data_IF_085021658447
#
_entry.id   IF_085021658447
#
_cell.length_a   1.000
_cell.length_b   1.000
_cell.length_c   1.000
_cell.angle_alpha   90.00
_cell.angle_beta   90.00
_cell.angle_gamma   90.00
#
_symmetry.space_group_name_H-M   'P 1'
#
loop_
_entity.id
_entity.type
_entity.pdbx_description
1 polymer ?
#
# COMPACT_ATOMS: atom_id res chain seq x y z
N UNK A 1 -52.51 -12.81 -5.46
CA UNK A 1 -51.89 -12.31 -6.84
C UNK A 1 -50.34 -12.55 -6.22
N UNK A 2 -49.87 -14.16 -6.13
CA UNK A 2 -48.37 -14.03 -5.77
C UNK A 2 -47.63 -13.87 -6.97
N UNK A 3 -46.96 -12.91 -7.36
CA UNK A 3 -45.79 -12.36 -7.85
C UNK A 3 -44.76 -13.36 -8.20
N UNK A 4 -44.97 -14.44 -8.81
CA UNK A 4 -43.66 -15.67 -8.79
C UNK A 4 -42.36 -14.98 -9.12
N UNK A 5 -41.40 -14.66 -8.79
CA UNK A 5 -39.75 -13.67 -8.94
C UNK A 5 -39.81 -14.95 -9.41
N UNK A 6 -39.66 -15.22 -11.28
CA UNK A 6 -38.96 -15.84 -11.79
C UNK A 6 -37.29 -15.47 -11.88
N UNK A 7 -36.32 -16.24 -11.17
CA UNK A 7 -35.34 -15.96 -10.92
C UNK A 7 -34.60 -16.33 -12.26
N UNK A 8 -34.13 -15.34 -13.11
CA UNK A 8 -32.98 -15.24 -13.90
C UNK A 8 -32.14 -15.72 -13.59
N UNK A 9 -31.17 -17.01 -14.01
CA UNK A 9 -29.79 -16.93 -13.07
C UNK A 9 -28.95 -16.28 -13.59
N UNK A 10 -27.98 -15.64 -12.67
CA UNK A 10 -26.86 -15.11 -13.59
C UNK A 10 -26.06 -15.92 -14.54
N UNK A 11 -25.38 -15.51 -15.26
CA UNK A 11 -24.28 -16.07 -16.38
C UNK A 11 -23.07 -15.22 -15.99
N UNK A 12 -22.11 -16.02 -16.65
CA UNK A 12 -20.66 -15.91 -17.04
C UNK A 12 -20.26 -15.22 -18.50
N UNK A 13 -20.10 -13.83 -18.64
CA UNK A 13 -19.72 -13.79 -19.96
C UNK A 13 -17.91 -14.20 -19.63
N UNK A 14 -17.50 -15.03 -21.03
CA UNK A 14 -16.56 -15.06 -20.91
C UNK A 14 -15.43 -14.04 -22.40
N UNK A 15 -14.63 -13.16 -22.32
CA UNK A 15 -14.02 -12.55 -22.72
C UNK A 15 -12.36 -13.33 -23.33
N UNK A 16 -12.34 -13.68 -24.69
CA UNK A 16 -10.84 -14.22 -24.91
C UNK A 16 -10.21 -13.88 -25.97
N UNK A 17 -9.48 -12.78 -25.77
CA UNK A 17 -8.31 -12.41 -26.54
C UNK A 17 -7.01 -13.13 -27.49
N UNK A 18 -6.62 -12.74 -28.37
CA UNK A 18 -5.27 -13.77 -28.75
C UNK A 18 -4.11 -13.53 -27.57
N UNK A 19 -4.20 -12.88 -25.91
CA UNK A 19 -3.14 -12.83 -24.82
C UNK A 19 -3.53 -13.19 -23.81
N UNK A 20 -5.19 -12.54 -23.32
CA UNK A 20 -5.93 -12.95 -22.46
C UNK A 20 -7.38 -13.23 -22.31
N UNK A 21 -7.64 -13.97 -21.36
CA UNK A 21 -8.80 -14.87 -21.04
C UNK A 21 -9.72 -13.57 -20.01
N UNK A 22 -10.84 -13.32 -19.78
CA UNK A 22 -11.08 -12.45 -18.76
C UNK A 22 -12.65 -12.69 -18.54
N UNK A 23 -13.33 -12.67 -17.36
CA UNK A 23 -14.60 -13.13 -16.82
C UNK A 23 -15.53 -12.43 -16.17
N UNK A 24 -16.47 -11.99 -16.47
CA UNK A 24 -17.57 -10.82 -16.09
C UNK A 24 -18.65 -12.22 -15.54
N UNK A 25 -19.07 -11.58 -14.06
CA UNK A 25 -20.58 -11.95 -13.74
C UNK A 25 -21.82 -11.13 -14.13
N UNK A 26 -22.80 -11.47 -14.98
CA UNK A 26 -23.81 -11.03 -14.65
C UNK A 26 -25.16 -10.89 -14.44
N UNK A 27 -25.26 -9.98 -13.22
CA UNK A 27 -26.64 -10.22 -12.72
C UNK A 27 -27.77 -9.60 -13.00
N UNK A 28 -28.44 -10.49 -13.81
CA UNK A 28 -30.05 -9.98 -14.59
C UNK A 28 -31.08 -9.52 -13.48
N UNK A 29 -31.51 -8.28 -13.85
CA UNK A 29 -32.89 -7.73 -13.17
C UNK A 29 -34.02 -7.72 -14.46
N UNK A 30 -35.49 -7.96 -14.44
CA UNK A 30 -36.42 -7.91 -15.49
C UNK A 30 -36.97 -7.64 -15.06
N UNK A 31 -37.73 -6.27 -16.06
CA UNK A 31 -38.79 -5.36 -15.81
C UNK A 31 -37.57 -4.13 -15.31
N UNK A 32 -36.81 -3.88 -15.65
CA UNK A 32 -35.60 -2.59 -15.31
C UNK A 32 -34.99 -1.99 -16.19
N UNK A 33 -34.68 -0.72 -16.10
CA UNK A 33 -34.01 -0.17 -17.04
C UNK A 33 -32.88 1.03 -16.14
N UNK A 34 -31.74 1.07 -16.37
CA UNK A 34 -31.09 2.42 -15.92
C UNK A 34 -31.10 3.42 -17.24
N UNK A 35 -31.80 4.24 -16.89
CA UNK A 35 -32.55 5.20 -17.83
C UNK A 35 -31.08 6.62 -18.43
N UNK A 36 -30.34 6.91 -17.05
CA UNK A 36 -29.51 7.51 -17.14
C UNK A 36 -28.02 7.01 -17.73
N UNK A 37 -27.09 8.04 -18.24
CA UNK A 37 -25.49 7.30 -18.11
C UNK A 37 -24.96 5.94 -19.08
N UNK A 38 -26.20 6.28 -20.19
CA UNK A 38 -25.78 5.66 -21.63
C UNK A 38 -24.37 5.63 -22.04
N UNK A 39 -23.72 5.63 -22.34
CA UNK A 39 -22.23 5.60 -23.22
C UNK A 39 -22.18 5.08 -24.30
N UNK A 40 -23.25 4.17 -25.07
CA UNK A 40 -23.60 3.78 -26.20
C UNK A 40 -24.99 2.91 -26.26
N UNK A 41 -25.66 3.15 -27.37
CA UNK A 41 -26.89 2.75 -27.93
C UNK A 41 -26.35 2.04 -29.47
N UNK A 42 -26.51 0.20 -29.15
CA UNK A 42 -26.44 -0.58 -30.35
C UNK A 42 -27.66 -1.46 -30.43
N UNK A 43 -27.60 -2.29 -31.90
CA UNK A 43 -28.21 -3.40 -31.88
C UNK A 43 -27.38 -4.41 -31.83
N UNK A 44 -27.54 -5.56 -30.64
CA UNK A 44 -27.55 -6.80 -30.77
C UNK A 44 -28.18 -8.35 -30.98
N UNK A 45 -27.33 -9.34 -31.40
CA UNK A 45 -28.36 -10.61 -31.34
C UNK A 45 -29.01 -11.02 -30.06
N UNK A 46 -28.86 -10.38 -29.15
CA UNK A 46 -29.11 -10.94 -28.02
C UNK A 46 -28.18 -10.23 -26.62
N UNK A 47 -28.72 -10.46 -25.47
CA UNK A 47 -27.97 -9.72 -24.28
C UNK A 47 -27.00 -10.41 -23.69
N UNK A 48 -26.30 -12.08 -24.53
CA UNK A 48 -25.14 -12.26 -23.93
C UNK A 48 -24.07 -11.52 -24.87
N UNK A 49 -24.53 -11.10 -26.34
CA UNK A 49 -23.66 -10.34 -27.25
C UNK A 49 -23.41 -8.98 -26.38
N UNK A 50 -24.47 -8.29 -26.27
CA UNK A 50 -24.73 -6.93 -24.97
C UNK A 50 -23.85 -6.77 -24.18
N UNK A 51 -24.10 -8.28 -23.37
CA UNK A 51 -22.77 -8.10 -22.32
C UNK A 51 -21.55 -7.99 -22.09
N UNK A 52 -21.00 -9.15 -23.63
CA UNK A 52 -19.45 -9.18 -23.96
C UNK A 52 -19.65 -7.77 -24.53
N UNK A 53 -20.36 -6.93 -25.28
CA UNK A 53 -20.02 -5.50 -25.65
C UNK A 53 -19.45 -4.70 -24.43
N UNK A 54 -20.39 -4.75 -23.61
CA UNK A 54 -20.04 -4.46 -22.01
C UNK A 54 -18.67 -4.10 -21.30
N UNK A 55 -18.38 -5.61 -21.26
CA UNK A 55 -17.00 -6.63 -21.22
C UNK A 55 -15.75 -5.91 -21.67
N UNK A 56 -16.10 -5.39 -23.09
CA UNK A 56 -15.09 -5.18 -23.87
C UNK A 56 -14.42 -3.58 -23.27
N UNK A 57 -15.76 -2.81 -23.04
CA UNK A 57 -15.47 -1.53 -22.76
C UNK A 57 -15.15 -1.23 -21.05
N UNK A 58 -13.87 -0.71 -21.02
CA UNK A 58 -13.39 -0.22 -19.97
C UNK A 58 -14.53 0.52 -18.80
N UNK A 59 -15.05 1.42 -19.33
CA UNK A 59 -16.14 2.08 -19.05
C UNK A 59 -17.77 1.95 -18.81
N UNK A 60 -17.99 0.59 -19.10
CA UNK A 60 -19.10 -0.15 -18.91
C UNK A 60 -19.39 -0.67 -17.38
N UNK A 61 -20.36 -0.56 -17.00
CA UNK A 61 -20.53 -1.55 -15.73
C UNK A 61 -22.21 -2.48 -15.70
N UNK A 62 -22.74 -1.56 -16.50
CA UNK A 62 -24.15 -2.32 -16.82
C UNK A 62 -24.62 -1.98 -18.12
N UNK A 63 -25.46 -2.94 -18.34
CA UNK A 63 -26.18 -2.87 -19.72
C UNK A 63 -28.20 -3.01 -19.36
N UNK A 64 -28.83 -2.22 -20.53
CA UNK A 64 -29.81 -2.76 -20.79
C UNK A 64 -29.98 -3.36 -21.59
N UNK A 65 -31.18 -4.15 -21.75
CA UNK A 65 -31.53 -5.20 -23.55
C UNK A 65 -33.04 -5.13 -23.22
N UNK A 66 -33.44 -4.29 -24.52
CA UNK A 66 -34.99 -4.89 -24.88
C UNK A 66 -34.92 -6.18 -26.15
N UNK A 67 -35.15 -7.02 -26.53
CA UNK A 67 -35.44 -7.69 -27.05
C UNK A 67 -36.41 -7.10 -28.03
N UNK A 68 -36.10 -7.19 -29.49
CA UNK A 68 -37.34 -6.80 -30.59
C UNK A 68 -37.95 -8.85 -31.24
N UNK A 69 -39.01 -8.42 -30.84
CA UNK A 69 -39.89 -9.25 -31.13
C UNK A 69 -40.13 -10.19 -32.23
N UNK A 70 -39.66 -9.16 -32.95
CA UNK A 70 -40.14 -9.42 -34.99
C UNK A 70 -38.96 -10.14 -35.31
N UNK A 71 -37.69 -9.74 -34.52
CA UNK A 71 -36.28 -10.14 -34.87
C UNK A 71 -35.17 -10.98 -33.69
N UNK A 72 -34.32 -11.75 -34.28
CA UNK A 72 -33.20 -12.54 -33.29
C UNK A 72 -31.98 -11.04 -32.71
N UNK A 73 -32.87 -9.73 -32.58
CA UNK A 73 -31.80 -8.90 -31.91
C UNK A 73 -32.91 -8.21 -31.30
N UNK A 74 -31.82 -6.85 -30.92
CA UNK A 74 -32.67 -5.92 -29.73
C UNK A 74 -31.86 -4.79 -29.62
N UNK A 75 -32.18 -3.76 -28.67
CA UNK A 75 -31.52 -2.82 -28.39
C UNK A 75 -30.90 -3.08 -27.10
N UNK A 76 -29.05 -2.99 -27.29
CA UNK A 76 -28.68 -3.22 -26.10
C UNK A 76 -28.32 -1.84 -26.15
N UNK A 77 -28.14 -1.35 -24.29
CA UNK A 77 -27.60 0.25 -24.38
C UNK A 77 -26.48 -0.01 -23.04
N UNK A 78 -25.47 0.06 -23.10
CA UNK A 78 -24.27 -0.13 -22.52
C UNK A 78 -24.02 1.18 -21.54
N UNK A 79 -24.28 1.43 -19.98
CA UNK A 79 -24.21 1.94 -18.93
C UNK A 79 -23.25 1.95 -18.00
N UNK A 80 -22.73 3.11 -17.86
CA UNK A 80 -21.83 3.95 -16.46
C UNK A 80 -22.31 4.02 -15.04
N UNK A 81 -21.52 3.16 -13.82
CA UNK A 81 -22.17 3.06 -12.64
C UNK A 81 -21.18 4.15 -11.86
N UNK A 82 -21.75 5.62 -11.28
CA UNK A 82 -20.68 6.03 -10.73
C UNK A 82 -20.72 6.06 -8.98
N UNK A 83 -22.02 5.60 -8.55
CA UNK A 83 -22.90 5.35 -6.50
C UNK A 83 -23.81 4.60 -6.40
N UNK A 84 -23.79 4.20 -5.61
CA UNK A 84 -25.01 2.87 -4.94
C UNK A 84 -26.10 3.46 -5.13
N UNK A 85 -26.23 4.84 -5.36
CA UNK A 85 -27.72 5.33 -5.75
C UNK A 85 -27.82 5.25 -7.54
N UNK A 86 -27.50 4.40 -8.16
CA UNK A 86 -27.65 4.11 -9.47
C UNK A 86 -28.59 2.79 -9.47
N UNK A 87 -29.53 3.10 -9.02
CA UNK A 87 -30.45 1.65 -9.31
C UNK A 87 -31.84 1.81 -10.20
N UNK A 88 -31.62 0.78 -11.33
CA UNK A 88 -32.63 0.69 -12.40
C UNK A 88 -34.47 1.07 -11.79
N UNK A 89 -34.85 1.97 -12.27
CA UNK A 89 -36.13 1.87 -12.43
C UNK A 89 -37.06 0.68 -12.32
N UNK A 90 -37.52 0.08 -11.31
CA UNK A 90 -39.01 -0.55 -11.47
C UNK A 90 -39.53 -0.68 -12.72
N UNK A 91 -40.57 -1.41 -12.93
CA UNK A 91 -41.34 -1.62 -14.00
C UNK A 91 -41.11 -0.98 -15.52
N UNK A 92 -39.97 -1.35 -15.91
CA UNK A 92 -40.08 -0.99 -17.36
C UNK A 92 -39.80 -2.02 -17.83
N UNK A 93 -40.89 -2.62 -18.75
CA UNK A 93 -41.94 -3.56 -19.13
C UNK A 93 -41.16 -4.23 -20.42
N UNK A 94 -40.37 -5.37 -20.19
CA UNK A 94 -39.62 -5.89 -21.63
C UNK A 94 -38.07 -5.26 -21.13
N UNK A 95 -37.88 -4.55 -20.51
CA UNK A 95 -36.71 -4.51 -20.52
C UNK A 95 -35.59 -5.01 -19.70
N UNK A 96 -34.23 -5.43 -20.04
CA UNK A 96 -33.75 -6.28 -18.81
C UNK A 96 -32.32 -5.38 -18.52
N UNK A 97 -32.10 -5.29 -17.18
CA UNK A 97 -31.19 -5.03 -16.99
C UNK A 97 -29.80 -5.63 -16.18
N UNK A 98 -28.63 -5.59 -17.22
CA UNK A 98 -27.93 -6.30 -16.28
C UNK A 98 -26.69 -5.11 -15.51
N UNK A 99 -26.29 -5.68 -14.45
CA UNK A 99 -25.31 -5.04 -13.69
C UNK A 99 -23.86 -6.15 -14.05
N UNK A 100 -22.38 -5.50 -14.63
CA UNK A 100 -21.55 -6.37 -14.40
C UNK A 100 -20.93 -6.37 -13.39
N UNK A 101 -20.94 -7.19 -12.74
CA UNK A 101 -19.29 -7.69 -11.03
C UNK A 101 -18.47 -7.94 -11.89
N UNK A 102 -17.41 -7.41 -11.92
CA UNK A 102 -16.27 -7.25 -11.39
C UNK A 102 -16.14 -8.31 -10.48
N UNK A 103 -15.33 -9.55 -10.55
CA UNK A 103 -14.53 -9.68 -9.12
C UNK A 103 -13.58 -8.22 -9.07
N UNK A 104 -13.38 -7.65 -6.96
CA UNK A 104 -12.58 -6.74 -6.53
C UNK A 104 -11.42 -6.52 -7.20
N UNK A 105 -11.41 -5.64 -7.89
CA UNK A 105 -10.24 -5.57 -9.16
C UNK A 105 -9.18 -4.68 -8.09
N UNK A 106 -9.47 -4.43 -6.82
CA UNK A 106 -8.25 -3.42 -5.73
C UNK A 106 -8.38 -3.94 -4.12
N UNK A 107 -6.91 -4.25 -4.09
CA UNK A 107 -7.05 -4.53 -2.81
C UNK A 107 -6.02 -3.51 -1.90
N UNK A 108 -6.51 -3.48 -0.73
CA UNK A 108 -5.48 -2.07 0.00
C UNK A 108 -5.16 -2.83 1.08
N UNK A 109 -4.02 -3.17 1.18
CA UNK A 109 -3.16 -3.35 2.68
C UNK A 109 -2.77 -2.29 3.74
N UNK A 110 -3.30 -2.24 4.66
CA UNK A 110 -2.57 -1.55 5.38
C UNK A 110 -1.98 -1.69 6.90
N UNK A 111 -1.66 -1.30 7.71
CA UNK A 111 -1.22 -1.51 9.54
C UNK A 111 -1.97 -1.97 9.61
N UNK A 112 -3.41 -2.45 9.44
CA UNK A 112 -4.60 -3.07 10.47
C UNK A 112 -4.58 -2.76 11.84
N UNK A 113 -3.77 -0.66 11.99
CA UNK A 113 -3.93 0.04 12.95
C UNK A 113 -2.58 -0.41 14.23
N UNK A 114 -1.88 -1.27 13.84
CA UNK A 114 -0.46 -1.40 14.48
C UNK A 114 0.52 -0.26 14.41
N UNK A 115 1.05 -0.03 15.23
CA UNK A 115 2.07 1.13 15.49
C UNK A 115 2.91 0.36 16.45
N UNK A 116 4.26 1.54 16.06
CA UNK A 116 5.50 1.53 16.62
C UNK A 116 6.60 0.10 16.23
N UNK A 117 7.10 -0.64 16.55
CA UNK A 117 7.94 -1.43 16.17
C UNK A 117 7.40 -2.85 15.64
N UNK A 118 6.20 -3.40 16.29
CA UNK A 118 5.56 -4.92 15.76
C UNK A 118 4.46 -4.46 15.12
N UNK A 119 4.29 -5.63 14.03
CA UNK A 119 3.82 -5.36 12.82
C UNK A 119 1.71 -6.04 13.64
N UNK A 120 1.09 -6.16 12.53
CA UNK A 120 -0.07 -6.37 13.03
C UNK A 120 -0.04 -7.77 13.54
N UNK A 121 -1.00 -8.21 14.69
CA UNK A 121 -1.43 -9.51 15.17
C UNK A 121 -3.05 -9.76 14.82
N UNK A 122 -3.73 -9.11 14.20
CA UNK A 122 -5.18 -9.01 13.55
C UNK A 122 -5.64 -9.03 12.40
N UNK A 123 -6.66 -9.38 11.85
CA UNK A 123 -6.85 -8.71 10.58
C UNK A 123 -8.31 -8.44 10.58
N UNK A 124 -9.07 -8.35 11.66
CA UNK A 124 -10.45 -8.07 11.72
C UNK A 124 -10.66 -6.81 10.67
N UNK A 125 -10.43 -5.21 10.66
CA UNK A 125 -10.22 -4.37 9.81
C UNK A 125 -10.02 -4.70 8.29
N UNK A 126 -9.82 -5.71 8.09
CA UNK A 126 -10.43 -6.45 6.39
C UNK A 126 -11.71 -7.39 6.19
N UNK A 127 -12.28 -7.14 7.48
CA UNK A 127 -13.77 -8.10 7.36
C UNK A 127 -14.97 -7.78 6.09
N UNK A 128 -14.74 -6.46 6.41
CA UNK A 128 -15.66 -5.52 5.45
C UNK A 128 -15.04 -5.15 4.29
N UNK A 129 -13.51 -5.12 4.08
CA UNK A 129 -12.98 -5.37 2.71
C UNK A 129 -12.81 -6.58 1.54
N UNK A 130 -12.20 -6.16 0.67
CA UNK A 130 -11.98 -7.05 -0.60
C UNK A 130 -10.69 -8.45 0.05
N UNK A 131 -10.29 -7.92 1.15
CA UNK A 131 -8.93 -9.30 1.44
C UNK A 131 -10.13 -9.55 2.97
N UNK A 132 -11.20 -9.77 2.84
CA UNK A 132 -12.19 -10.32 4.13
C UNK A 132 -11.73 -11.86 4.11
N UNK A 133 -11.30 -12.33 4.88
CA UNK A 133 -10.57 -14.38 5.01
C UNK A 133 -9.86 -14.25 4.01
N UNK A 134 -9.18 -13.65 3.56
CA UNK A 134 -8.18 -13.65 2.09
C UNK A 134 -6.61 -13.78 2.54
N UNK A 135 -5.99 -12.76 3.59
CA UNK A 135 -4.88 -12.67 4.19
C UNK A 135 -4.58 -13.35 5.49
N UNK A 136 -3.38 -13.79 5.81
CA UNK A 136 -2.92 -14.61 6.79
C UNK A 136 -1.46 -13.65 6.94
N UNK A 137 -1.80 -13.27 8.73
CA UNK A 137 -0.42 -12.55 9.17
C UNK A 137 0.61 -13.38 9.41
N UNK A 138 1.96 -12.96 9.58
CA UNK A 138 2.76 -14.15 10.21
C UNK A 138 3.93 -13.21 10.52
N UNK A 139 4.54 -13.06 11.57
CA UNK A 139 5.06 -11.77 12.41
C UNK A 139 4.69 -10.56 11.72
N UNK A 140 3.30 -9.94 11.58
CA UNK A 140 2.68 -8.89 11.06
C UNK A 140 3.03 -8.70 9.41
N UNK A 141 3.75 -9.75 8.86
CA UNK A 141 3.75 -9.57 6.97
C UNK A 141 2.43 -10.32 7.00
N UNK A 142 1.46 -9.79 6.16
CA UNK A 142 0.58 -10.06 5.63
C UNK A 142 0.94 -11.09 4.47
N UNK A 143 0.47 -12.08 3.92
CA UNK A 143 0.03 -13.07 3.24
C UNK A 143 -0.79 -13.27 2.31
N UNK A 144 -0.96 -13.19 0.77
CA UNK A 144 -2.05 -12.92 0.02
C UNK A 144 -1.19 -13.37 -1.22
N UNK A 145 -2.84 -14.23 -1.45
CA UNK A 145 -3.02 -15.15 -2.61
C UNK A 145 -3.47 -14.32 -3.94
N UNK A 146 -2.67 -14.07 -5.28
CA UNK A 146 -3.18 -13.68 -6.22
C UNK A 146 -4.68 -14.17 -6.66
N UNK A 147 -5.95 -13.90 -6.82
CA UNK A 147 -7.22 -14.49 -6.78
C UNK A 147 -7.01 -14.50 -8.83
N UNK A 148 -6.48 -14.07 -9.60
CA UNK A 148 -6.50 -13.96 -11.11
C UNK A 148 -5.44 -13.74 -11.31
N UNK A 149 -5.52 -14.66 -12.44
CA UNK A 149 -4.12 -14.03 -13.45
C UNK A 149 -4.48 -13.26 -14.31
N UNK A 150 -3.32 -12.24 -14.19
CA UNK A 150 -3.62 -10.90 -15.37
C UNK A 150 -1.77 -9.70 -15.00
N UNK A 151 -2.53 -8.29 -16.02
CA UNK A 151 -1.51 -7.12 -15.30
C UNK A 151 -2.29 -6.76 -14.00
N UNK A 152 -0.96 -6.62 -12.57
CA UNK A 152 -1.78 -5.86 -11.95
C UNK A 152 -0.89 -4.54 -11.66
N UNK A 153 -1.45 -3.25 -11.19
CA UNK A 153 -0.52 -1.89 -10.85
C UNK A 153 -0.44 -1.96 -9.15
N UNK A 154 0.72 -1.72 -9.14
CA UNK A 154 1.16 -2.30 -7.62
C UNK A 154 1.87 -1.51 -7.03
N UNK A 155 1.16 0.08 -6.10
CA UNK A 155 1.60 1.07 -5.69
C UNK A 155 1.73 1.25 -4.23
N UNK A 156 3.22 1.09 -3.70
CA UNK A 156 3.14 0.99 -1.82
C UNK A 156 3.50 2.28 -1.77
N UNK A 157 3.41 2.71 -0.49
CA UNK A 157 3.57 4.15 0.42
C UNK A 157 4.42 3.13 1.41
N UNK A 158 6.17 3.80 1.82
CA UNK A 158 7.00 3.61 2.59
C UNK A 158 5.95 5.23 3.59
N UNK A 159 5.80 4.46 5.37
CA UNK A 159 6.13 5.33 6.00
C UNK A 159 6.82 6.53 6.38
N UNK A 160 6.56 7.93 7.15
CA UNK A 160 7.10 8.64 8.18
C UNK A 160 7.74 8.51 8.98
N UNK A 161 8.97 8.72 9.15
CA UNK A 161 9.32 9.10 10.41
C UNK A 161 8.91 9.86 11.42
N UNK A 162 9.15 9.85 12.53
CA UNK A 162 8.79 10.40 13.76
C UNK A 162 9.12 11.96 13.57
N UNK A 163 7.99 12.82 14.22
CA UNK A 163 8.88 14.52 14.36
C UNK A 163 9.39 14.14 15.81
N UNK A 164 10.09 15.81 15.59
CA UNK A 164 10.80 16.00 16.81
C UNK A 164 10.32 17.16 17.30
N UNK A 165 10.58 17.27 18.63
CA UNK A 165 9.53 18.66 19.15
C UNK A 165 10.85 18.69 20.97
N UNK A 166 10.76 19.46 21.41
CA UNK A 166 11.52 20.32 22.52
C UNK A 166 10.27 20.45 23.65
N UNK A 167 10.97 20.05 24.86
CA UNK A 167 9.67 20.61 25.95
C UNK A 167 10.00 21.93 26.53
N UNK A 168 11.21 22.56 26.48
CA UNK A 168 11.82 23.58 26.59
C UNK A 168 11.48 24.67 25.96
N UNK A 169 11.17 24.53 24.70
CA UNK A 169 10.68 25.78 23.80
C UNK A 169 9.81 25.61 22.84
N UNK A 170 8.74 25.70 22.97
CA UNK A 170 7.00 25.82 21.96
C UNK A 170 7.64 25.75 20.49
N UNK A 171 8.61 26.36 20.05
CA UNK A 171 8.52 26.78 18.46
C UNK A 171 9.70 25.31 18.02
N UNK A 172 10.15 24.64 18.75
CA UNK A 172 10.70 23.29 17.90
C UNK A 172 10.00 22.51 17.66
N UNK A 173 9.20 22.52 16.80
CA UNK A 173 8.58 21.49 15.64
C UNK A 173 9.05 20.94 14.44
N UNK A 174 10.03 20.03 14.27
CA UNK A 174 10.78 19.03 13.08
C UNK A 174 10.19 18.18 12.41
N UNK A 175 9.94 18.32 11.28
CA UNK A 175 8.87 17.18 10.32
C UNK A 175 10.12 15.90 10.30
N UNK A 176 9.48 14.71 10.39
CA UNK A 176 10.39 13.67 9.97
C UNK A 176 10.43 13.64 8.67
N UNK A 177 10.97 12.84 7.80
CA UNK A 177 10.78 12.63 6.90
C UNK A 177 9.80 11.56 5.86
N UNK A 178 8.98 12.22 5.28
CA UNK A 178 8.08 11.56 4.21
C UNK A 178 8.39 9.97 3.80
N UNK A 179 7.48 9.24 3.43
CA UNK A 179 8.07 8.31 3.00
C UNK A 179 7.35 8.00 1.26
N UNK A 180 8.89 7.61 0.64
CA UNK A 180 8.20 7.40 -0.84
C UNK A 180 7.31 6.45 -0.89
N UNK A 181 6.53 6.91 -2.64
CA UNK A 181 5.51 6.42 -3.18
C UNK A 181 5.62 6.14 -4.48
N UNK A 182 6.18 4.44 -4.30
CA UNK A 182 6.13 3.67 -6.18
C UNK A 182 5.27 3.12 -6.48
N UNK A 183 5.37 2.72 -7.32
CA UNK A 183 4.41 2.33 -8.38
C UNK A 183 5.13 1.67 -9.97
N UNK A 184 4.42 0.32 -10.09
CA UNK A 184 4.45 -0.46 -11.33
C UNK A 184 3.62 -1.45 -11.51
N UNK A 185 3.69 -2.10 -12.89
CA UNK A 185 3.13 -3.07 -13.29
C UNK A 185 3.57 -3.87 -13.71
N UNK A 186 2.83 -5.30 -13.16
CA UNK A 186 3.02 -6.76 -12.54
C UNK A 186 2.73 -7.55 -13.19
N UNK A 187 2.74 -8.70 -14.22
CA UNK A 187 2.02 -9.72 -14.62
C UNK A 187 2.15 -10.89 -13.59
N UNK A 188 0.79 -11.11 -12.94
CA UNK A 188 0.58 -12.13 -11.91
C UNK A 188 0.45 -13.24 -12.14
N UNK A 189 0.51 -14.20 -11.47
CA UNK A 189 -0.46 -15.83 -11.68
C UNK A 189 -1.16 -15.80 -10.60
N UNK A 190 -2.88 -16.52 -11.26
CA UNK A 190 -3.26 -16.94 -9.94
C UNK A 190 -2.82 -18.01 -8.88
N UNK A 191 -3.05 -18.11 -7.89
CA UNK A 191 -2.33 -18.72 -6.66
C UNK A 191 -0.95 -18.43 -6.52
N UNK A 192 -0.41 -17.34 -7.42
CA UNK A 192 0.95 -17.56 -6.57
C UNK A 192 0.91 -16.41 -5.64
N UNK A 193 1.50 -16.46 -4.41
CA UNK A 193 1.72 -15.54 -3.44
C UNK A 193 2.82 -15.17 -2.70
N UNK A 194 2.02 -13.63 -2.39
CA UNK A 194 2.65 -12.58 -2.06
C UNK A 194 3.08 -12.29 -0.44
N UNK A 195 4.10 -11.56 0.30
CA UNK A 195 3.90 -11.09 1.07
C UNK A 195 4.25 -10.03 1.11
N UNK A 196 3.25 -9.24 2.08
CA UNK A 196 2.47 -8.02 2.12
C UNK A 196 3.76 -7.12 3.33
N UNK A 197 4.07 -6.72 3.21
CA UNK A 197 4.98 -5.62 4.59
C UNK A 197 4.44 -4.09 4.31
N UNK A 198 3.33 -3.82 5.68
CA UNK A 198 3.19 -2.30 5.65
C UNK A 198 4.03 -1.23 6.38
N UNK A 199 4.55 -0.22 6.05
CA UNK A 199 5.53 0.24 6.97
C UNK A 199 4.80 1.07 7.74
N UNK A 200 5.24 1.07 9.21
CA UNK A 200 4.32 1.83 10.28
C UNK A 200 4.75 3.62 10.51
N UNK A 201 4.72 4.58 10.92
CA UNK A 201 5.34 5.71 11.12
C UNK A 201 5.87 5.14 11.97
N UNK A 202 7.17 6.44 12.26
CA UNK A 202 8.04 6.66 13.46
C UNK A 202 7.41 7.54 14.57
N UNK A 203 7.64 7.44 15.64
CA UNK A 203 7.29 7.97 16.85
C UNK A 203 8.22 9.36 17.05
N UNK A 204 7.83 10.12 18.16
CA UNK A 204 9.04 10.74 18.78
C UNK A 204 8.79 10.40 20.13
N UNK A 205 10.29 10.58 20.78
CA UNK A 205 10.86 10.20 22.07
C UNK A 205 10.52 11.37 22.65
N UNK A 206 9.40 11.21 23.81
CA UNK A 206 8.61 12.13 24.69
C UNK A 206 9.32 12.29 25.82
N UNK A 207 10.33 11.49 26.52
CA UNK A 207 11.06 11.29 28.03
C UNK A 207 11.96 12.34 28.49
N UNK A 208 12.46 12.88 27.39
CA UNK A 208 13.56 13.96 27.26
C UNK A 208 13.67 14.81 26.88
N UNK A 209 14.06 16.11 27.65
CA UNK A 209 13.99 17.55 26.90
C UNK A 209 14.29 17.91 25.49
N UNK A 210 14.88 16.80 24.79
CA UNK A 210 15.50 16.90 23.53
C UNK A 210 14.40 15.60 22.61
N UNK A 211 13.16 15.71 22.37
CA UNK A 211 12.46 14.78 21.53
C UNK A 211 12.66 14.71 19.86
N UNK A 212 13.69 13.67 19.96
CA UNK A 212 13.78 13.10 18.19
C UNK A 212 12.66 12.17 17.97
N UNK A 213 12.48 12.23 16.47
CA UNK A 213 11.66 11.31 16.17
C UNK A 213 12.32 9.80 15.68
N UNK A 214 11.69 8.51 15.76
CA UNK A 214 12.25 7.34 15.29
C UNK A 214 12.09 7.31 13.90
N UNK A 215 12.77 6.45 12.77
CA UNK A 215 12.57 5.83 11.18
C UNK A 215 11.23 5.20 11.45
N UNK A 216 10.90 5.68 10.21
CA UNK A 216 9.54 5.08 9.91
C UNK A 216 9.81 3.67 8.87
N UNK A 217 8.54 3.20 9.15
CA UNK A 217 8.86 1.56 8.28
C UNK A 217 8.46 1.73 6.75
N UNK A 218 9.67 0.74 5.69
CA UNK A 218 9.39 0.82 4.21
C UNK A 218 8.49 -0.46 4.10
N UNK A 219 7.58 -0.23 3.31
CA UNK A 219 6.10 -1.02 2.75
C UNK A 219 6.62 -2.09 1.43
N UNK A 220 6.66 -2.82 1.69
CA UNK A 220 7.38 -4.15 0.91
C UNK A 220 6.05 -5.26 0.22
N UNK A 221 6.28 -5.20 -1.17
CA UNK A 221 5.84 -6.46 -1.82
C UNK A 221 6.41 -7.32 -2.17
N UNK A 222 6.73 -8.13 -1.97
CA UNK A 222 7.49 -9.88 -2.60
C UNK A 222 7.03 -10.98 -2.67
N UNK A 223 7.72 -11.92 -3.67
CA UNK A 223 7.29 -13.21 -3.92
C UNK A 223 7.65 -13.85 -2.23
N UNK A 224 6.87 -14.77 -2.28
CA UNK A 224 7.07 -15.86 -1.04
C UNK A 224 8.82 -16.25 -0.50
N UNK A 225 9.49 -16.41 -1.62
CA UNK A 225 10.82 -16.48 -1.67
C UNK A 225 11.83 -15.27 -1.13
N UNK A 226 10.91 -14.24 -1.14
CA UNK A 226 11.71 -12.97 -0.45
C UNK A 226 12.24 -12.29 -1.16
N UNK A 227 11.77 -12.58 -2.56
CA UNK A 227 12.29 -11.88 -3.89
C UNK A 227 11.22 -10.53 -4.26
N UNK A 228 12.12 -9.05 -3.92
CA UNK A 228 11.09 -8.11 -4.32
C UNK A 228 10.64 -7.82 -5.50
N UNK A 229 9.24 -7.48 -5.86
CA UNK A 229 8.45 -6.81 -6.54
C UNK A 229 9.24 -5.72 -6.56
N UNK A 230 8.46 -4.95 -5.74
CA UNK A 230 8.73 -3.55 -5.36
C UNK A 230 8.31 -2.87 -3.71
N UNK A 231 9.05 -2.39 -3.68
CA UNK A 231 9.70 -1.90 -2.45
C UNK A 231 9.34 -0.16 -1.92
N UNK A 232 8.66 0.40 -1.13
CA UNK A 232 8.53 1.88 -1.05
C UNK A 232 9.38 2.25 0.16
N UNK A 233 10.57 3.15 0.49
CA UNK A 233 11.26 3.58 1.64
C UNK A 233 10.76 4.24 2.93
N UNK A 234 10.88 3.86 3.90
CA UNK A 234 10.54 4.66 4.91
C UNK A 234 11.17 6.26 5.33
N UNK A 235 10.97 7.46 5.81
CA UNK A 235 11.16 8.78 6.33
C UNK A 235 12.18 8.51 7.26
N UNK A 236 13.24 8.58 7.39
CA UNK A 236 14.42 9.34 8.66
C UNK A 236 13.36 9.85 9.89
N UNK A 237 13.45 9.78 11.14
CA UNK A 237 12.98 10.76 12.23
C UNK A 237 13.63 11.90 12.34
N UNK A 238 12.67 12.94 13.04
CA UNK A 238 13.58 14.26 12.97
C UNK A 238 13.98 14.60 14.48
N UNK A 239 15.73 15.36 13.93
CA UNK A 239 16.10 15.71 15.10
C UNK A 239 16.52 17.27 15.82
N UNK A 240 15.56 16.98 17.26
CA UNK A 240 14.91 18.28 18.17
C UNK A 240 15.92 18.65 18.60
N UNK A 241 17.03 19.44 18.64
CA UNK A 241 18.42 19.98 19.34
C UNK A 241 17.99 21.51 19.34
N UNK A 242 17.21 22.90 19.87
CA UNK A 242 17.33 23.85 19.67
C UNK A 242 17.49 24.45 18.55
N UNK A 243 18.68 25.10 18.40
CA UNK A 243 18.79 26.23 17.14
C UNK A 243 19.88 24.94 16.44
N UNK A 244 19.86 23.87 16.16
CA UNK A 244 20.54 22.60 15.20
C UNK A 244 19.57 21.98 15.25
N UNK A 245 18.19 22.29 15.20
CA UNK A 245 17.27 20.97 14.53
C UNK A 245 17.17 20.79 13.09
N UNK A 246 17.28 19.27 12.62
CA UNK A 246 16.92 19.20 11.24
C UNK A 246 15.74 18.25 10.99
N UNK A 247 15.58 18.53 9.81
CA UNK A 247 14.18 17.52 9.28
C UNK A 247 15.18 16.00 8.95
N UNK A 248 14.01 14.89 9.47
CA UNK A 248 14.49 13.75 9.01
C UNK A 248 14.73 13.61 7.17
N UNK A 249 15.44 12.54 7.00
CA UNK A 249 15.34 12.54 5.35
C UNK A 249 14.18 11.57 4.77
N UNK A 250 13.94 12.07 3.43
CA UNK A 250 12.86 11.36 3.05
C UNK A 250 12.77 10.04 2.39
N UNK A 251 11.81 9.47 2.78
CA UNK A 251 12.17 7.87 1.63
C UNK A 251 12.56 8.06 0.42
N UNK A 252 13.80 7.43 -0.20
CA UNK A 252 13.95 7.81 -1.61
C UNK A 252 13.32 6.82 -2.38
N UNK A 253 13.30 7.69 -3.78
CA UNK A 253 12.68 6.66 -5.23
C UNK A 253 14.04 5.90 -5.60
N UNK A 254 15.13 6.21 -5.67
CA UNK A 254 16.17 5.25 -5.66
C UNK A 254 16.53 4.08 -4.89
N UNK A 255 17.59 3.54 -5.20
CA UNK A 255 17.92 2.13 -3.95
C UNK A 255 18.50 2.19 -2.72
N UNK A 256 19.27 3.63 -3.01
CA UNK A 256 20.18 3.99 -1.46
C UNK A 256 19.35 4.79 -0.77
N UNK A 257 19.85 4.05 0.75
CA UNK A 257 19.08 4.86 1.85
C UNK A 257 20.39 6.57 1.77
N UNK A 258 19.64 7.19 2.81
CA UNK A 258 20.51 8.83 2.57
C UNK A 258 21.10 8.93 4.16
N UNK A 259 21.94 9.65 4.05
CA UNK A 259 22.95 9.83 5.38
C UNK A 259 23.51 8.28 5.88
N UNK A 260 24.42 7.85 5.06
CA UNK A 260 24.97 7.25 5.93
C UNK A 260 23.85 5.93 5.40
N UNK A 261 23.15 5.52 4.72
CA UNK A 261 22.01 4.66 4.41
C UNK A 261 22.90 3.29 3.32
N UNK A 262 22.18 2.51 3.42
CA UNK A 262 22.68 1.14 3.10
C UNK A 262 22.54 1.19 1.22
N UNK A 263 23.00 0.38 0.85
CA UNK A 263 22.50 -0.18 -0.97
C UNK A 263 23.02 -1.78 -1.20
N UNK A 264 22.11 -1.92 -2.10
CA UNK A 264 22.14 -3.40 -2.45
C UNK A 264 21.05 -4.61 -1.40
N UNK A 265 20.09 -4.07 -0.93
CA UNK A 265 19.06 -4.05 0.11
C UNK A 265 19.87 -4.92 1.50
N UNK A 266 21.22 -3.75 1.76
CA UNK A 266 21.72 -3.74 3.19
C UNK A 266 21.03 -2.30 3.53
N UNK A 267 20.92 -2.64 5.42
CA UNK A 267 20.06 -1.40 6.19
C UNK A 267 21.46 -0.47 6.36
N UNK A 268 21.06 0.85 6.61
CA UNK A 268 22.34 1.76 7.09
C UNK A 268 23.15 1.98 8.14
N UNK A 269 24.06 2.68 7.55
CA UNK A 269 25.16 2.56 8.88
C UNK A 269 25.18 4.15 9.86
N UNK A 270 26.13 4.36 10.64
CA UNK A 270 25.79 5.25 11.71
C UNK A 270 26.92 5.57 11.39
N UNK A 271 27.12 7.20 10.70
CA UNK A 271 28.69 7.49 10.43
C UNK A 271 28.35 9.04 11.53
N UNK A 272 29.61 8.49 12.08
CA UNK A 272 30.39 9.54 12.80
C UNK A 272 31.57 10.30 12.54
N UNK A 273 31.38 11.76 12.32
CA UNK A 273 32.34 12.57 11.63
C UNK A 273 32.47 13.51 13.05
N UNK A 274 33.39 13.15 14.56
CA UNK A 274 33.50 14.05 15.36
C UNK A 274 33.55 12.82 16.81
N UNK A 275 33.80 13.71 17.75
CA UNK A 275 34.07 12.82 19.06
C UNK A 275 32.93 12.06 19.79
N UNK A 276 31.81 12.28 19.70
CA UNK A 276 30.94 12.53 20.06
C UNK A 276 30.00 10.65 19.51
N UNK A 277 30.25 10.21 20.35
CA UNK A 277 28.76 8.71 19.77
C UNK A 277 27.11 9.14 19.34
N UNK A 278 27.04 8.28 18.66
CA UNK A 278 25.77 8.45 18.07
C UNK A 278 24.75 7.08 18.43
N UNK A 279 23.50 7.83 19.70
CA UNK A 279 22.69 6.98 20.07
C UNK A 279 21.39 6.73 19.49
N UNK A 280 20.88 7.26 18.12
CA UNK A 280 19.84 6.38 16.96
C UNK A 280 20.48 5.89 16.33
N UNK A 281 19.68 4.87 16.33
CA UNK A 281 19.91 3.70 15.40
C UNK A 281 19.74 3.89 13.81
N UNK A 282 20.51 2.94 13.19
CA UNK A 282 19.73 2.92 11.86
C UNK A 282 19.03 2.08 10.96
N UNK A 283 18.12 2.57 9.90
CA UNK A 283 17.20 1.50 9.75
C UNK A 283 17.79 0.63 9.03
N UNK A 284 16.70 -0.88 8.49
CA UNK A 284 16.65 -1.99 7.98
C UNK A 284 16.37 -1.77 6.73
N UNK A 285 17.20 -2.77 5.77
CA UNK A 285 17.24 -2.52 4.30
C UNK A 285 16.10 -4.25 3.94
N UNK A 286 16.27 -4.96 2.49
CA UNK A 286 15.53 -6.07 2.34
C UNK A 286 16.69 -7.21 3.18
N UNK A 287 17.39 -7.26 3.12
CA UNK A 287 18.39 -8.57 3.38
C UNK A 287 19.43 -7.97 4.98
N UNK A 288 19.32 -6.93 4.95
CA UNK A 288 20.83 -5.89 6.16
C UNK A 288 19.80 -5.46 7.21
N UNK A 289 19.75 -6.01 8.43
CA UNK A 289 19.76 -5.34 10.00
C UNK A 289 20.19 -3.67 9.88
N UNK A 290 19.69 -2.82 9.96
CA UNK A 290 20.40 -1.78 10.30
C UNK A 290 21.39 -1.44 11.65
N UNK A 291 22.21 -0.70 11.41
CA UNK A 291 23.51 -0.42 12.58
C UNK A 291 23.09 -0.07 13.83
N UNK A 292 23.18 -1.05 14.96
CA UNK A 292 22.66 -0.18 16.25
C UNK A 292 23.69 0.48 16.98
N UNK A 293 23.17 1.57 17.52
CA UNK A 293 23.40 2.30 18.14
C UNK A 293 23.93 2.12 19.90
N UNK A 294 24.71 1.09 20.14
CA UNK A 294 25.51 0.27 21.27
C UNK A 294 24.39 0.19 22.36
N UNK A 295 24.60 0.41 23.56
CA UNK A 295 23.39 -0.41 24.17
C UNK A 295 21.91 0.18 24.15
N UNK A 296 22.49 1.51 23.83
CA UNK A 296 20.39 2.60 24.17
C UNK A 296 19.62 2.41 23.00
N UNK A 297 20.14 2.16 21.63
CA UNK A 297 19.12 1.50 20.47
C UNK A 297 19.32 0.88 19.64
N UNK A 298 18.32 -0.35 18.97
CA UNK A 298 18.65 -1.24 18.00
C UNK A 298 18.53 -0.72 16.60
N UNK A 299 19.06 -1.01 15.64
CA UNK A 299 18.18 -1.02 14.69
C UNK A 299 17.31 -1.38 13.86
N UNK A 300 16.73 -1.01 13.17
CA UNK A 300 15.69 -1.99 12.43
C UNK A 300 15.62 -3.01 11.81
N UNK A 301 15.03 -4.66 11.83
CA UNK A 301 15.06 -5.79 11.80
C UNK A 301 14.87 -5.53 9.89
N UNK A 302 16.22 -5.95 8.97
CA UNK A 302 15.50 -6.41 7.35
C UNK A 302 14.07 -6.76 7.44
N UNK A 303 13.92 -6.81 6.13
CA UNK A 303 12.32 -7.32 5.99
C UNK A 303 12.74 -9.15 5.32
N UNK A 304 13.63 -9.94 5.06
CA UNK A 304 13.90 -10.95 5.50
C UNK A 304 14.07 -11.36 6.62
N UNK A 305 14.04 -10.87 7.77
CA UNK A 305 15.14 -10.58 9.37
C UNK A 305 12.95 -10.50 9.97
N UNK A 306 11.96 -9.92 9.51
CA UNK A 306 10.68 -10.00 10.10
C UNK A 306 9.95 -8.87 9.39
N UNK A 307 11.15 -7.92 9.18
CA UNK A 307 11.28 -6.61 9.57
C UNK A 307 10.28 -5.37 10.66
N UNK A 308 10.98 -6.29 11.94
CA UNK A 308 10.52 -5.36 13.30
C UNK A 308 11.34 -4.00 13.22
N UNK A 309 10.98 -3.03 13.88
CA UNK A 309 11.36 -1.77 14.29
C UNK A 309 12.43 -1.92 15.11
N UNK A 310 13.46 -0.99 15.36
CA UNK A 310 13.92 -0.75 16.09
C UNK A 310 13.73 -0.66 17.73
N UNK A 311 14.55 -0.95 18.75
CA UNK A 311 14.27 -0.95 20.09
C UNK A 311 14.70 0.72 20.83
N UNK A 312 14.12 1.51 21.62
CA UNK A 312 14.70 2.25 22.78
C UNK A 312 14.90 1.52 23.70
N UNK A 313 16.31 0.99 24.19
CA UNK A 313 16.58 0.15 24.96
C UNK A 313 16.75 0.90 26.60
N UNK A 314 16.60 1.87 26.84
CA UNK A 314 16.74 2.55 27.64
C UNK A 314 15.18 3.86 28.41
N UNK A 315 14.15 4.19 26.84
CA UNK A 315 13.01 4.39 27.47
C UNK A 315 11.92 3.48 28.05
N UNK A 316 10.89 4.03 28.86
CA UNK A 316 9.99 3.04 29.27
C UNK A 316 9.09 3.16 28.55
N UNK A 317 8.04 1.98 28.49
CA UNK A 317 6.78 1.83 27.66
C UNK A 317 6.95 1.44 26.09
N UNK A 318 8.09 1.53 25.52
CA UNK A 318 8.51 1.61 24.05
C UNK A 318 8.88 2.78 23.21
N UNK A 319 8.63 4.12 24.19
CA UNK A 319 9.09 5.12 23.20
C UNK A 319 10.48 4.77 22.12
N UNK A 320 10.19 5.81 20.80
CA UNK A 320 11.22 5.94 20.54
C UNK A 320 11.43 4.93 19.73
N UNK A 321 10.96 3.52 19.68
CA UNK A 321 11.03 2.34 18.79
C UNK A 321 10.64 2.95 17.57
N UNK A 322 11.40 2.32 16.26
CA UNK A 322 11.54 2.77 15.39
C UNK A 322 9.93 1.66 14.54
N UNK A 323 9.53 2.74 13.45
CA UNK A 323 7.92 1.88 13.19
C UNK A 323 8.92 0.66 12.46
N UNK A 324 7.63 -0.49 12.25
CA UNK A 324 7.51 -1.77 11.51
C UNK A 324 7.91 -1.69 9.97
N UNK A 325 8.09 -2.54 9.26
CA UNK A 325 9.04 -1.92 8.59
C UNK A 325 10.58 -1.25 8.40
N UNK A 326 11.48 -2.10 9.55
CA UNK A 326 12.39 -1.70 9.43
C UNK A 326 13.00 -0.31 10.13
N UNK A 327 12.35 0.72 10.64
CA UNK A 327 12.68 1.70 10.88
C UNK A 327 13.48 1.89 12.26
N UNK A 328 14.65 2.21 12.10
CA UNK A 328 15.65 2.33 13.05
C UNK A 328 15.22 3.01 14.71
N UNK A 329 15.58 3.06 15.94
CA UNK A 329 14.94 3.69 17.01
C UNK A 329 15.21 4.81 17.27
N UNK A 330 15.39 5.75 17.84
CA UNK A 330 15.30 7.01 18.40
C UNK A 330 16.17 6.89 19.66
N UNK A 331 17.03 7.92 20.02
CA UNK A 331 17.43 8.27 21.68
C UNK A 331 17.80 9.40 21.40
N UNK A 332 18.66 10.21 22.34
CA UNK A 332 19.21 11.33 21.68
C UNK A 332 19.54 11.89 20.32
N UNK A 333 19.60 11.13 19.38
CA UNK A 333 19.38 10.83 18.17
C UNK A 333 18.48 10.81 17.10
N UNK A 334 18.19 11.33 16.32
CA UNK A 334 17.04 10.33 15.44
C UNK A 334 17.24 8.93 15.07
N UNK A 335 16.64 7.89 14.70
CA UNK A 335 16.62 6.92 13.64
C UNK A 335 16.40 7.07 12.32
N UNK A 336 16.71 5.99 11.54
CA UNK A 336 17.26 6.02 9.89
C UNK A 336 15.53 5.03 9.52
N UNK A 337 15.08 5.51 8.46
CA UNK A 337 14.08 5.07 7.71
C UNK A 337 14.22 3.98 7.15
N UNK A 338 13.36 2.49 7.06
CA UNK A 338 13.71 0.81 6.92
C UNK A 338 13.18 1.09 5.18
N UNK A 339 13.63 0.95 4.60
CA UNK A 339 13.12 0.21 2.93
C UNK A 339 14.16 -1.01 2.31
N UNK A 340 14.22 -0.76 1.01
CA UNK A 340 15.09 -1.57 -0.16
C UNK A 340 16.40 -1.48 0.63
N UNK A 341 17.32 -0.14 0.79
CA UNK A 341 17.77 -0.09 1.67
C UNK A 341 17.58 0.78 2.85
N UNK A 342 18.65 0.46 4.44
CA UNK A 342 18.17 1.50 5.41
C UNK A 342 18.29 3.01 5.49
N UNK A 343 18.11 3.55 5.82
CA UNK A 343 18.69 4.88 5.75
C UNK A 343 19.53 4.96 7.13
N UNK A 344 20.42 5.64 7.02
CA UNK A 344 22.01 5.82 8.25
C UNK A 344 21.06 6.78 9.42
N UNK A 345 22.29 6.95 10.30
CA UNK A 345 22.25 8.04 10.57
C UNK A 345 23.81 9.13 10.52
N UNK A 346 23.60 10.06 10.34
CA UNK A 346 24.52 10.88 10.62
C UNK A 346 24.80 12.06 11.65
N UNK A 347 26.04 11.99 12.06
CA UNK A 347 26.52 13.06 13.40
C UNK A 347 27.63 13.69 13.04
N UNK A 348 27.84 15.02 13.08
CA UNK A 348 28.82 15.15 13.84
C UNK A 348 28.64 16.27 14.73
N UNK A 349 30.02 17.63 15.40
CA UNK A 349 29.96 18.24 16.59
C UNK A 349 28.72 19.28 16.48
N UNK A 350 27.84 19.44 15.50
CA UNK A 350 27.36 20.61 15.10
C UNK A 350 25.77 19.62 15.49
N UNK A 351 25.74 18.81 14.55
CA UNK A 351 24.07 18.42 14.60
C UNK A 351 23.82 16.69 13.99
N UNK A 352 22.88 16.05 14.32
CA UNK A 352 22.40 14.59 13.59
C UNK A 352 21.44 14.81 13.21
N UNK A 353 21.68 14.08 12.11
CA UNK A 353 20.30 14.00 10.40
C UNK A 353 20.30 12.43 10.57
N UNK A 354 19.26 11.74 10.38
CA UNK A 354 19.03 10.73 10.11
C UNK A 354 18.30 10.41 8.50
N UNK A 355 18.79 9.54 7.87
CA UNK A 355 18.58 9.37 6.27
C UNK A 355 17.22 8.33 6.43
N UNK A 356 15.94 8.67 5.16
CA UNK A 356 15.27 7.66 4.81
C UNK A 356 15.61 6.44 3.79
N UNK A 357 14.70 5.61 4.09
CA UNK A 357 15.53 4.44 2.98
C UNK A 357 15.35 4.48 2.02
N UNK A 358 15.77 3.45 1.30
CA UNK A 358 15.87 3.51 -0.40
C UNK A 358 14.40 2.82 -0.59
N UNK A 359 14.36 2.51 -1.93
CA UNK A 359 13.08 1.89 -2.75
C UNK A 359 13.98 1.02 -3.95
N UNK A 360 12.39 0.31 -4.24
CA UNK A 360 13.08 -0.73 -5.83
C UNK A 360 11.28 -1.22 -6.52
N UNK A 361 11.44 -0.85 -7.32
CA UNK A 361 10.80 -1.42 -8.39
C UNK A 361 11.27 -1.79 -10.00
N UNK A 362 10.74 -3.37 -9.93
CA UNK A 362 11.16 -3.94 -11.43
C UNK A 362 9.85 -4.37 -12.46
N UNK A 363 8.91 -3.31 -11.70
CA UNK A 363 7.60 -3.29 -12.66
C UNK A 363 8.12 -2.55 -14.08
N UNK A 364 6.92 -2.72 -15.05
CA UNK A 364 6.76 -1.31 -16.13
C UNK A 364 5.99 -0.02 -15.40
N UNK A 365 5.96 0.94 -16.54
CA UNK A 365 5.18 1.64 -16.13
C UNK A 365 5.40 1.91 -15.08
N UNK A 366 6.66 2.49 -14.87
CA UNK A 366 7.13 2.81 -13.23
C UNK A 366 6.64 4.27 -13.17
N UNK A 367 6.17 4.77 -11.66
CA UNK A 367 5.85 6.27 -11.26
C UNK A 367 6.52 5.81 -9.96
N UNK A 368 8.08 6.36 -9.36
CA UNK A 368 8.15 6.81 -8.61
C UNK A 368 9.11 8.05 -7.82
N UNK A 369 8.26 8.10 -6.65
CA UNK A 369 8.69 9.68 -6.34
C UNK A 369 8.65 9.28 -4.55
N UNK A 370 9.90 10.34 -4.02
CA UNK A 370 10.63 10.32 -2.63
C UNK A 370 9.87 11.19 -1.73
N UNK A 371 9.72 11.01 -0.60
CA UNK A 371 8.98 11.96 0.10
C UNK A 371 7.77 12.34 -0.06
N UNK A 372 6.95 11.49 -0.32
CA UNK A 372 5.50 11.92 -0.37
C UNK A 372 4.54 11.85 0.46
N UNK A 373 4.53 10.95 1.11
CA UNK A 373 3.67 10.01 2.44
C UNK A 373 3.54 10.94 3.52
N UNK A 374 3.07 10.99 4.45
CA UNK A 374 2.85 11.61 5.47
C UNK A 374 1.96 10.33 6.54
N UNK A 375 2.74 9.66 8.22
CA UNK A 375 1.70 8.73 8.30
C UNK A 375 1.96 7.51 7.78
N UNK A 376 1.81 6.41 8.05
CA UNK A 376 1.37 5.07 7.80
C UNK A 376 1.88 4.40 6.45
N UNK A 377 2.31 3.49 6.11
CA UNK A 377 1.94 3.33 4.88
C UNK A 377 0.88 2.47 4.28
N UNK A 378 0.75 2.13 2.88
CA UNK A 378 0.15 1.35 2.81
C UNK A 378 0.59 0.65 1.12
N UNK A 379 -0.28 -0.70 1.07
CA UNK A 379 -0.08 -0.99 -0.53
C UNK A 379 -1.48 -1.39 -0.99
N UNK A 380 -1.36 -0.89 -2.69
CA UNK A 380 -2.51 -0.95 -3.18
C UNK A 380 -2.28 -1.68 -4.28
N UNK A 381 -3.30 -2.88 -4.79
CA UNK A 381 -2.85 -3.96 -5.96
C UNK A 381 -4.07 -3.86 -6.59
N UNK A 382 -4.16 -3.17 -7.90
CA UNK A 382 -5.08 -3.33 -8.61
C UNK A 382 -5.09 -3.74 -10.48
N UNK A 383 -5.82 -5.45 -10.02
CA UNK A 383 -5.88 -5.74 -11.48
C UNK A 383 -6.45 -5.01 -12.42
N UNK A 384 -5.56 -4.96 -14.05
CA UNK A 384 -5.86 -4.57 -14.76
C UNK A 384 -6.71 -5.32 -15.51
N UNK A 385 -8.26 -5.07 -15.58
CA UNK A 385 -9.12 -6.30 -16.23
C UNK A 385 -8.96 -5.30 -17.90
#
# INVERSE_FOLDING_TARGET
>A
VIRSKMRIKPFIVIICTFSLARSTLVKLRKNQRLHDRKLKVKQTQGIMECAHRCALLPSCDSLNYLSDAADSSGTCELCRLQFVEDEPRPDDEGWMHGKLFSPERKFTFTTLGAQGQDGPVDTSLYDVTSLAGKVQLIQGIQLWTVPETGSYVIRALGASGGNGTNSSSSFTWVTGGSGASIQGTFFLRRNEKLKILVGQKGHPLMQFTHHPGSGGGGSFVTYENDSPLLVAGGGGGAYAYLARSKDGGNGQASINGTFGGGSNGKGGALIQAGSDFVNGAAGGGLSGDGENAGFFASGGKSFTGGGQGGENRVALGGEGAGGFGGGGACNSEPGGGGGYSGGGVYKNNEYSQAGGGGSFNIGSDQVNQGGVNQGDGSVTITLLG
#
